data_IF_125537735422
#
_entry.id   IF_125537735422
#
_cell.length_a   1.000
_cell.length_b   1.000
_cell.length_c   1.000
_cell.angle_alpha   90.00
_cell.angle_beta   90.00
_cell.angle_gamma   90.00
#
_symmetry.space_group_name_H-M   'P 1'
#
loop_
_entity.id
_entity.type
_entity.pdbx_description
1 polymer ?
#
# COMPACT_ATOMS: atom_id res chain seq x y z
N UNK A 1 -58.72 3.57 43.98
CA UNK A 1 -58.60 4.51 45.09
C UNK A 1 -58.19 3.62 46.49
N UNK A 2 -56.75 4.34 46.83
CA UNK A 2 -56.09 4.38 48.38
C UNK A 2 -55.08 5.42 48.39
N UNK A 3 -54.91 6.09 48.85
CA UNK A 3 -54.01 7.29 49.78
C UNK A 3 -53.58 6.59 50.51
N UNK A 4 -52.12 6.83 51.08
CA UNK A 4 -51.21 7.55 52.28
C UNK A 4 -49.86 8.40 52.26
N UNK A 5 -50.12 9.12 52.70
CA UNK A 5 -49.55 10.28 53.26
C UNK A 5 -47.59 10.58 53.51
N UNK A 6 -47.18 11.03 53.71
CA UNK A 6 -45.79 11.49 53.13
C UNK A 6 -45.23 11.25 55.07
N UNK A 7 -43.89 10.97 55.30
CA UNK A 7 -43.04 11.72 55.51
C UNK A 7 -41.58 11.41 55.71
N UNK A 8 -40.99 12.71 55.05
CA UNK A 8 -39.75 13.42 55.82
C UNK A 8 -38.14 12.56 55.17
N UNK A 9 -37.00 13.05 54.12
CA UNK A 9 -36.12 13.05 54.24
C UNK A 9 -34.88 12.85 55.33
N UNK A 10 -33.58 11.61 55.06
CA UNK A 10 -32.70 12.89 54.89
C UNK A 10 -31.45 12.69 53.60
N UNK A 11 -31.38 13.32 52.99
CA UNK A 11 -29.93 13.11 52.30
C UNK A 11 -29.24 12.02 52.31
N UNK A 12 -29.31 11.43 51.05
CA UNK A 12 -28.36 10.18 50.36
C UNK A 12 -27.09 11.09 49.88
N UNK A 13 -26.28 11.16 49.90
CA UNK A 13 -24.65 11.63 49.53
C UNK A 13 -24.52 11.28 48.26
N UNK A 14 -24.92 11.21 47.13
CA UNK A 14 -24.76 10.80 45.84
C UNK A 14 -23.61 11.28 45.36
N UNK A 15 -23.15 9.52 45.48
CA UNK A 15 -21.84 9.51 44.58
C UNK A 15 -22.06 9.57 43.31
N UNK A 16 -22.09 10.69 42.29
CA UNK A 16 -22.35 10.87 40.72
C UNK A 16 -20.95 10.60 40.45
N UNK A 17 -20.77 9.06 40.11
CA UNK A 17 -19.57 8.89 39.57
C UNK A 17 -19.56 9.34 37.45
N UNK A 18 -18.91 10.60 37.60
CA UNK A 18 -18.68 11.29 36.47
C UNK A 18 -17.56 10.38 35.66
N UNK A 19 -18.76 9.15 34.87
CA UNK A 19 -18.12 8.44 33.99
C UNK A 19 -17.38 9.40 32.51
N UNK A 20 -16.83 9.49 32.25
CA UNK A 20 -16.17 10.11 31.15
C UNK A 20 -16.37 10.30 29.88
N UNK A 21 -17.68 11.23 29.62
CA UNK A 21 -18.20 10.96 28.57
C UNK A 21 -17.18 11.76 27.48
N UNK A 22 -15.77 11.73 27.74
CA UNK A 22 -14.70 12.56 26.66
C UNK A 22 -14.72 11.51 25.90
N UNK A 23 -14.98 10.08 25.59
CA UNK A 23 -14.33 9.06 25.06
C UNK A 23 -15.20 9.13 23.59
N UNK A 24 -16.46 9.11 23.54
CA UNK A 24 -17.24 9.08 22.36
C UNK A 24 -17.04 10.18 21.36
N UNK A 25 -16.90 11.87 21.85
CA UNK A 25 -16.69 13.01 20.94
C UNK A 25 -15.33 12.68 19.99
N UNK A 26 -13.92 11.72 20.48
CA UNK A 26 -12.71 11.43 20.28
C UNK A 26 -12.80 10.60 19.04
N UNK A 27 -13.72 9.93 19.12
CA UNK A 27 -14.36 9.04 18.01
C UNK A 27 -14.43 9.08 16.63
N UNK A 28 -15.38 10.12 16.97
CA UNK A 28 -16.42 10.98 15.61
C UNK A 28 -15.04 11.50 15.20
N UNK A 29 -13.56 12.25 15.41
CA UNK A 29 -13.46 13.25 14.72
C UNK A 29 -12.21 12.45 13.57
N UNK A 30 -12.59 11.11 14.02
CA UNK A 30 -11.46 10.13 13.24
C UNK A 30 -11.67 9.65 12.40
N UNK A 31 -13.15 9.62 11.58
CA UNK A 31 -13.58 9.38 10.96
C UNK A 31 -13.66 9.83 9.42
N UNK A 32 -13.31 9.48 8.38
CA UNK A 32 -14.15 10.01 7.15
C UNK A 32 -15.38 9.59 5.90
N UNK A 33 -15.55 8.34 6.64
CA UNK A 33 -16.71 7.95 5.87
C UNK A 33 -17.06 6.57 6.99
N UNK A 34 -18.36 5.65 6.89
CA UNK A 34 -18.75 4.91 7.43
C UNK A 34 -19.65 4.41 6.38
N UNK A 35 -19.75 2.49 5.93
CA UNK A 35 -20.66 1.54 5.99
C UNK A 35 -20.91 0.93 6.46
N UNK A 36 -21.84 0.72 6.49
CA UNK A 36 -23.01 -0.37 7.70
C UNK A 36 -22.19 0.11 9.17
N UNK A 37 -21.83 -0.98 9.23
CA UNK A 37 -20.90 -0.85 10.46
C UNK A 37 -19.47 -0.99 10.11
N UNK A 38 -19.06 -0.57 9.25
CA UNK A 38 -17.65 -0.73 9.00
C UNK A 38 -16.92 0.59 9.02
N UNK A 39 -15.99 1.45 9.48
CA UNK A 39 -15.41 2.13 9.71
C UNK A 39 -14.34 3.19 9.11
N UNK A 40 -14.19 3.91 8.37
CA UNK A 40 -13.06 4.43 7.31
C UNK A 40 -12.28 5.29 8.05
N UNK A 41 -10.79 5.59 8.65
CA UNK A 41 -10.45 6.48 9.68
C UNK A 41 -9.77 7.53 8.58
N UNK A 42 -9.25 8.21 9.11
CA UNK A 42 -8.25 9.43 8.43
C UNK A 42 -6.90 8.33 8.15
N UNK A 43 -6.83 7.94 9.56
CA UNK A 43 -5.38 7.01 9.21
C UNK A 43 -5.74 6.42 7.94
N UNK A 44 -6.57 5.50 7.74
CA UNK A 44 -6.73 4.57 6.64
C UNK A 44 -6.69 5.31 5.13
N UNK A 45 -7.26 7.00 5.22
CA UNK A 45 -7.52 7.33 3.81
C UNK A 45 -5.48 7.78 4.16
N UNK A 46 -5.04 8.33 4.85
CA UNK A 46 -3.77 9.09 4.41
C UNK A 46 -2.80 7.84 4.31
N UNK A 47 -3.35 6.51 4.97
CA UNK A 47 -1.85 5.62 4.60
C UNK A 47 -2.23 4.81 3.07
N UNK A 48 -3.60 4.91 2.52
CA UNK A 48 -4.12 4.71 1.14
C UNK A 48 -3.53 5.84 0.23
N UNK A 49 -3.99 6.70 0.84
CA UNK A 49 -2.99 8.30 -0.56
C UNK A 49 -1.88 7.71 -0.63
N UNK A 50 -0.97 7.74 0.34
CA UNK A 50 0.93 7.17 0.34
C UNK A 50 0.95 6.14 -0.26
N UNK A 51 0.09 5.23 -0.71
CA UNK A 51 -0.05 3.71 -1.57
C UNK A 51 0.35 4.73 -2.94
N UNK A 52 -0.64 5.53 -3.26
CA UNK A 52 -0.93 5.29 -4.18
C UNK A 52 -0.31 6.68 -5.08
N UNK A 53 0.16 7.62 -4.08
CA UNK A 53 0.80 9.34 -4.37
C UNK A 53 2.01 8.23 -5.15
N UNK A 54 2.77 7.35 -4.63
CA UNK A 54 4.08 7.14 -6.27
C UNK A 54 4.14 6.40 -7.30
N UNK A 55 2.48 6.19 -7.20
CA UNK A 55 1.88 5.15 -8.61
C UNK A 55 1.81 6.24 -9.92
N UNK A 56 0.98 7.57 -9.11
CA UNK A 56 0.35 8.57 -9.98
C UNK A 56 0.79 9.74 -9.87
N UNK A 57 2.16 9.40 -9.37
CA UNK A 57 3.19 11.09 -9.60
C UNK A 57 4.13 11.07 -10.02
N UNK A 58 4.35 12.30 -11.09
CA UNK A 58 5.35 12.60 -11.96
C UNK A 58 6.77 11.91 -11.20
N UNK A 59 7.28 11.69 -11.93
CA UNK A 59 9.14 10.86 -11.44
C UNK A 59 9.89 12.58 -10.97
N UNK A 60 9.62 13.68 -11.47
CA UNK A 60 10.01 14.59 -11.48
C UNK A 60 9.40 15.65 -11.44
N UNK A 61 9.38 16.72 -10.18
CA UNK A 61 8.39 17.95 -10.20
C UNK A 61 7.23 17.88 -9.35
N UNK A 62 7.19 17.08 -8.30
CA UNK A 62 5.63 16.67 -7.36
C UNK A 62 4.53 16.22 -7.98
N UNK A 63 3.29 16.47 -6.94
CA UNK A 63 2.04 16.16 -7.41
C UNK A 63 1.91 17.57 -7.30
N UNK A 64 0.55 18.35 -8.24
CA UNK A 64 -0.20 19.26 -8.64
C UNK A 64 -1.02 19.38 -7.34
N UNK A 65 -1.62 20.47 -6.70
CA UNK A 65 -2.94 20.32 -5.61
C UNK A 65 -4.50 19.47 -6.24
N UNK A 66 -4.42 19.85 -6.79
CA UNK A 66 -5.15 19.20 -7.80
C UNK A 66 -5.38 17.95 -8.33
N UNK A 67 -4.40 16.96 -8.14
CA UNK A 67 -3.74 15.75 -8.33
C UNK A 67 -3.68 15.16 -7.30
N UNK A 68 -3.20 16.07 -6.12
CA UNK A 68 -3.32 15.30 -4.78
C UNK A 68 -5.23 15.34 -4.45
N UNK A 69 -5.95 15.78 -4.72
CA UNK A 69 -7.39 15.87 -4.41
C UNK A 69 -7.58 14.53 -5.03
N UNK A 70 -7.60 14.56 -6.10
CA UNK A 70 -8.02 13.45 -7.29
C UNK A 70 -7.68 12.57 -6.67
N UNK A 71 -6.63 12.04 -6.28
CA UNK A 71 -6.11 10.96 -4.95
C UNK A 71 -6.11 10.61 -3.95
N UNK A 72 -6.49 11.48 -3.44
CA UNK A 72 -7.13 11.45 -2.54
C UNK A 72 -8.74 10.96 -2.43
N UNK A 73 -9.49 11.49 -3.44
CA UNK A 73 -10.91 10.93 -3.76
C UNK A 73 -10.54 9.29 -4.12
N UNK A 74 -9.83 9.27 -4.45
CA UNK A 74 -9.59 7.79 -5.30
C UNK A 74 -9.33 6.74 -4.11
N UNK A 75 -8.36 7.29 -3.16
CA UNK A 75 -7.93 6.56 -2.29
C UNK A 75 -9.11 6.18 -0.88
N UNK A 76 -10.35 7.42 -0.89
CA UNK A 76 -11.51 7.06 -0.28
C UNK A 76 -12.75 6.13 -1.09
N UNK A 77 -12.24 6.32 -2.11
CA UNK A 77 -13.03 5.73 -3.12
C UNK A 77 -12.98 4.13 -2.73
N UNK A 78 -11.54 3.99 -2.66
CA UNK A 78 -10.53 2.59 -2.43
C UNK A 78 -11.73 2.29 -1.21
N UNK A 79 -11.74 2.73 -0.21
CA UNK A 79 -11.80 2.43 1.04
C UNK A 79 -13.13 2.27 1.40
N UNK A 80 -13.67 2.92 0.91
CA UNK A 80 -15.07 2.69 0.67
C UNK A 80 -15.70 1.38 0.41
N UNK A 81 -15.31 0.96 -1.17
CA UNK A 81 -15.75 -0.39 -1.80
C UNK A 81 -15.29 -1.42 -1.16
N UNK A 82 -13.66 -1.31 0.12
CA UNK A 82 -12.98 -2.11 0.66
C UNK A 82 -14.30 -2.36 1.97
N UNK A 83 -14.89 -1.43 2.35
CA UNK A 83 -15.98 -1.12 3.29
C UNK A 83 -17.05 -1.99 3.32
N UNK A 84 -17.80 -2.11 2.16
CA UNK A 84 -18.64 -2.42 1.31
C UNK A 84 -18.12 -3.93 1.44
N UNK A 85 -17.09 -4.59 1.05
CA UNK A 85 -16.29 -6.19 0.77
C UNK A 85 -16.64 -6.95 2.01
N UNK A 86 -16.22 -5.83 3.33
CA UNK A 86 -15.38 -6.17 4.87
C UNK A 86 -17.72 -6.50 5.34
N UNK A 87 -18.20 -5.46 5.11
CA UNK A 87 -19.60 -5.31 5.40
C UNK A 87 -20.21 -7.11 4.98
N UNK A 88 -20.03 -7.58 3.44
CA UNK A 88 -20.87 -8.19 2.74
C UNK A 88 -20.29 -9.49 3.95
N UNK A 89 -18.41 -9.51 3.88
CA UNK A 89 -17.66 -10.54 4.59
C UNK A 89 -18.58 -11.11 6.23
N UNK A 90 -19.05 -8.99 6.71
CA UNK A 90 -19.45 -9.90 8.31
C UNK A 90 -21.15 -10.30 8.22
N UNK A 91 -21.58 -10.60 7.37
CA UNK A 91 -23.05 -10.32 6.77
C UNK A 91 -23.52 -12.00 6.49
N UNK A 92 -21.88 -12.17 5.91
CA UNK A 92 -21.58 -13.84 5.85
C UNK A 92 -21.02 -14.43 6.96
N UNK A 93 -20.63 -14.23 7.71
CA UNK A 93 -20.05 -14.91 8.78
C UNK A 93 -18.38 -15.55 8.66
N UNK A 94 -17.90 -14.74 7.40
CA UNK A 94 -16.49 -14.85 7.18
C UNK A 94 -15.72 -14.44 8.02
N UNK A 95 -14.54 -15.38 8.83
CA UNK A 95 -13.38 -14.20 9.42
C UNK A 95 -11.99 -14.70 9.04
N UNK A 96 -11.20 -13.53 8.92
CA UNK A 96 -9.88 -13.87 8.86
C UNK A 96 -9.44 -14.56 10.16
N UNK A 97 -7.84 -15.54 10.31
CA UNK A 97 -7.59 -15.89 11.20
C UNK A 97 -6.46 -14.90 11.97
N UNK A 98 -6.72 -15.01 13.23
CA UNK A 98 -5.43 -13.83 13.93
C UNK A 98 -4.23 -14.18 13.67
N UNK A 99 -3.86 -15.51 13.31
CA UNK A 99 -2.47 -15.85 13.35
C UNK A 99 -1.70 -15.20 12.03
N UNK A 100 -2.43 -15.20 11.31
CA UNK A 100 -1.90 -14.42 9.62
C UNK A 100 -1.96 -12.97 9.90
N UNK A 101 -2.19 -12.17 10.61
CA UNK A 101 -2.24 -10.99 11.50
C UNK A 101 -0.81 -10.94 11.94
N UNK A 102 -0.78 -11.49 12.69
CA UNK A 102 -0.05 -11.63 14.06
C UNK A 102 1.79 -11.81 12.99
N UNK A 103 1.29 -12.59 11.74
CA UNK A 103 2.13 -13.01 11.23
C UNK A 103 2.76 -12.17 10.16
N UNK A 104 2.11 -11.47 9.62
CA UNK A 104 2.09 -10.29 9.15
C UNK A 104 3.04 -8.75 9.38
N UNK A 105 2.41 -8.90 10.80
CA UNK A 105 2.81 -7.79 11.79
C UNK A 105 3.79 -7.85 12.13
N UNK A 106 4.39 -9.42 12.62
CA UNK A 106 5.85 -9.76 13.16
C UNK A 106 6.66 -8.98 11.79
N UNK A 107 6.51 -9.84 10.84
CA UNK A 107 7.31 -9.94 9.60
C UNK A 107 7.69 -8.17 9.04
N UNK A 108 6.67 -7.53 9.44
CA UNK A 108 6.33 -5.72 9.01
C UNK A 108 7.59 -5.30 9.99
N UNK A 109 7.46 -5.63 11.82
CA UNK A 109 8.06 -5.75 12.43
C UNK A 109 9.87 -5.42 12.09
N UNK A 110 10.71 -6.91 11.81
CA UNK A 110 11.49 -6.95 11.14
C UNK A 110 12.07 -6.15 10.40
N UNK A 111 11.10 -5.27 9.80
CA UNK A 111 12.02 -4.29 8.68
C UNK A 111 12.24 -2.69 9.77
N UNK A 112 12.42 -2.96 11.09
CA UNK A 112 12.48 -1.56 11.88
C UNK A 112 13.76 -2.06 12.55
N UNK A 113 14.52 -1.30 13.06
CA UNK A 113 15.93 -1.19 13.97
C UNK A 113 15.07 -1.49 15.26
N UNK A 114 14.07 -1.28 15.77
CA UNK A 114 14.08 -0.74 17.12
C UNK A 114 12.25 -1.02 17.20
N UNK A 115 11.63 -1.04 18.62
CA UNK A 115 10.05 -1.01 18.53
C UNK A 115 9.31 -0.06 18.34
N UNK A 116 10.22 1.38 19.11
CA UNK A 116 9.91 2.27 19.07
C UNK A 116 9.96 3.02 17.80
N UNK A 117 11.01 2.95 16.76
CA UNK A 117 10.69 3.12 15.52
C UNK A 117 9.71 2.78 14.71
N UNK A 118 9.28 1.18 14.73
CA UNK A 118 7.77 0.53 14.24
C UNK A 118 6.81 1.24 14.76
N UNK A 119 6.65 1.34 16.17
CA UNK A 119 5.39 1.95 16.72
C UNK A 119 5.22 3.61 16.29
N UNK A 120 6.29 4.28 16.15
CA UNK A 120 6.35 5.60 15.41
C UNK A 120 5.77 5.12 13.85
N UNK A 121 6.16 4.13 13.14
CA UNK A 121 6.42 4.17 11.73
C UNK A 121 4.49 3.59 11.53
N UNK A 122 4.11 2.95 12.62
CA UNK A 122 2.45 2.64 12.90
C UNK A 122 1.59 3.70 12.59
N UNK A 123 1.85 5.01 12.81
CA UNK A 123 0.96 6.31 12.33
C UNK A 123 -0.03 6.88 13.95
N UNK A 124 -0.44 7.33 13.18
CA UNK A 124 -1.50 8.23 14.22
C UNK A 124 -2.40 7.01 15.36
N UNK A 125 -2.56 6.10 14.22
CA UNK A 125 -3.26 4.98 15.47
C UNK A 125 -2.61 3.75 15.93
N UNK A 126 -1.25 3.77 15.95
CA UNK A 126 -0.36 2.67 16.41
C UNK A 126 -0.58 1.38 15.74
N UNK A 127 0.26 0.43 16.23
CA UNK A 127 -0.09 -1.07 15.60
C UNK A 127 -1.18 -1.50 15.78
N UNK A 128 -2.10 -0.84 16.85
CA UNK A 128 -3.39 -1.54 17.11
C UNK A 128 -4.51 -0.78 15.58
N UNK A 129 -4.23 0.22 15.21
CA UNK A 129 -5.12 1.07 14.40
C UNK A 129 -4.41 0.08 12.83
N UNK A 130 -3.38 -0.24 12.91
CA UNK A 130 -2.52 -1.20 11.66
C UNK A 130 -3.28 -2.36 11.25
N UNK A 131 -3.24 -2.69 12.84
CA UNK A 131 -3.78 -4.36 12.79
C UNK A 131 -4.95 -4.34 12.38
N UNK A 132 -6.12 -3.50 13.28
CA UNK A 132 -7.73 -3.47 12.33
C UNK A 132 -7.22 -2.93 11.02
N UNK A 133 -6.58 -1.81 10.32
CA UNK A 133 -6.71 -1.69 8.97
C UNK A 133 -6.46 -3.03 7.98
N UNK A 134 -5.29 -3.90 8.48
CA UNK A 134 -4.86 -5.14 8.08
C UNK A 134 -5.68 -6.30 7.99
N UNK A 135 -6.43 -6.03 9.28
CA UNK A 135 -7.87 -7.26 9.49
C UNK A 135 -8.86 -6.64 8.05
N UNK A 136 -9.08 -5.83 7.82
CA UNK A 136 -10.09 -4.99 7.20
C UNK A 136 -9.73 -5.38 5.76
N UNK A 137 -8.79 -5.41 5.29
CA UNK A 137 -7.82 -5.60 4.04
C UNK A 137 -7.87 -7.13 3.86
N UNK A 138 -7.73 -7.90 4.44
CA UNK A 138 -7.20 -9.31 3.98
C UNK A 138 -8.80 -10.01 4.06
N UNK A 139 -9.62 -8.99 5.57
CA UNK A 139 -11.55 -9.71 5.37
C UNK A 139 -12.23 -9.52 3.53
N UNK A 140 -11.55 -8.03 3.05
CA UNK A 140 -12.36 -7.96 1.97
C UNK A 140 -11.82 -8.59 1.05
N UNK A 141 -10.63 -9.02 0.77
CA UNK A 141 -9.87 -10.05 0.32
C UNK A 141 -10.63 -11.40 0.16
N UNK A 142 -10.57 -12.13 1.20
CA UNK A 142 -11.61 -13.19 1.56
C UNK A 142 -13.06 -13.14 0.78
N UNK A 143 -13.67 -12.07 1.13
CA UNK A 143 -15.21 -11.46 0.65
C UNK A 143 -15.05 -11.95 -0.73
N UNK A 144 -14.13 -10.87 -1.73
CA UNK A 144 -13.51 -11.08 -2.98
C UNK A 144 -13.20 -12.63 -3.43
N UNK A 145 -12.98 -14.12 -2.53
CA UNK A 145 -12.24 -14.87 -3.33
C UNK A 145 -13.99 -15.38 -2.90
N UNK A 146 -14.76 -15.36 -2.21
CA UNK A 146 -15.99 -16.45 -1.82
C UNK A 146 -16.55 -15.63 -2.62
N UNK A 147 -17.29 -14.56 -2.95
CA UNK A 147 -18.81 -14.30 -3.50
C UNK A 147 -18.44 -14.21 -4.93
N UNK A 148 -16.92 -14.46 -5.19
CA UNK A 148 -16.38 -14.14 -6.95
C UNK A 148 -15.58 -15.11 -7.31
N UNK A 149 -14.58 -14.94 -6.87
CA UNK A 149 -13.78 -15.87 -7.35
C UNK A 149 -13.77 -17.25 -7.72
N UNK A 150 -14.15 -18.09 -6.20
CA UNK A 150 -14.65 -18.92 -6.82
C UNK A 150 -16.52 -19.59 -7.46
N UNK A 151 -16.78 -18.75 -8.04
CA UNK A 151 -18.11 -18.66 -8.62
C UNK A 151 -18.05 -18.60 -10.10
N UNK A 152 -16.34 -18.26 -10.58
CA UNK A 152 -16.30 -17.80 -11.96
C UNK A 152 -15.14 -19.39 -12.47
N UNK A 153 -16.10 -19.96 -13.21
CA UNK A 153 -15.20 -21.06 -14.05
C UNK A 153 -15.02 -20.32 -15.33
N UNK A 154 -13.39 -20.65 -15.86
CA UNK A 154 -12.73 -20.16 -17.16
C UNK A 154 -13.01 -21.43 -17.92
N UNK A 155 -13.55 -21.62 -18.68
CA UNK A 155 -13.37 -22.81 -19.79
C UNK A 155 -12.24 -22.85 -20.63
N UNK A 156 -11.33 -24.47 -20.78
CA UNK A 156 -10.14 -24.46 -21.31
C UNK A 156 -10.55 -23.74 -22.89
N UNK A 157 -12.04 -23.88 -23.53
CA UNK A 157 -12.32 -23.70 -24.97
C UNK A 157 -11.60 -22.02 -24.90
N UNK A 158 -12.72 -21.02 -23.86
CA UNK A 158 -12.59 -19.68 -23.52
C UNK A 158 -10.56 -19.10 -23.64
N UNK A 159 -9.99 -20.04 -22.68
CA UNK A 159 -8.71 -19.80 -22.34
C UNK A 159 -8.07 -20.38 -24.01
N UNK A 160 -8.01 -21.66 -25.43
CA UNK A 160 -7.72 -21.83 -26.09
C UNK A 160 -8.27 -20.57 -27.03
N UNK A 161 -9.34 -19.98 -26.83
CA UNK A 161 -9.64 -18.81 -27.99
C UNK A 161 -8.93 -18.02 -27.43
N UNK A 162 -8.54 -17.42 -26.28
CA UNK A 162 -7.98 -15.53 -26.27
C UNK A 162 -6.45 -16.01 -26.19
N UNK A 163 -6.33 -17.26 -26.15
CA UNK A 163 -4.80 -17.22 -26.80
C UNK A 163 -4.69 -17.37 -28.00
N UNK A 164 -5.35 -18.20 -28.67
CA UNK A 164 -5.79 -18.34 -30.41
C UNK A 164 -5.62 -16.76 -31.15
N UNK A 165 -6.40 -15.86 -30.57
CA UNK A 165 -6.79 -14.41 -30.78
C UNK A 165 -5.39 -13.45 -30.04
N UNK A 166 -4.63 -14.33 -29.26
CA UNK A 166 -3.65 -13.04 -28.80
C UNK A 166 -2.20 -13.77 -28.83
N UNK A 167 -1.94 -14.28 -29.88
CA UNK A 167 -0.96 -15.04 -29.75
C UNK A 167 0.72 -14.10 -29.83
N UNK A 168 0.55 -13.18 -30.38
CA UNK A 168 1.78 -12.02 -30.49
C UNK A 168 1.89 -11.47 -29.24
N UNK A 169 0.44 -11.28 -27.85
CA UNK A 169 1.31 -10.94 -26.51
C UNK A 169 1.95 -12.26 -25.63
N UNK A 170 2.10 -13.19 -26.41
CA UNK A 170 2.56 -14.62 -25.42
C UNK A 170 3.56 -15.15 -26.37
N UNK A 171 4.59 -14.34 -27.54
CA UNK A 171 5.63 -14.74 -27.90
C UNK A 171 6.30 -13.87 -27.33
N UNK A 172 7.63 -14.22 -26.78
CA UNK A 172 8.59 -13.40 -26.25
C UNK A 172 9.34 -13.18 -27.42
N UNK A 173 9.80 -11.63 -27.77
CA UNK A 173 10.81 -11.71 -28.96
C UNK A 173 12.40 -12.23 -28.69
N UNK A 174 13.24 -12.37 -29.60
CA UNK A 174 14.36 -12.52 -29.46
C UNK A 174 14.82 -11.95 -28.80
N UNK A 175 15.41 -12.26 -27.55
CA UNK A 175 16.11 -11.82 -26.66
C UNK A 175 17.77 -11.91 -26.58
N UNK A 176 17.88 -10.86 -26.37
CA UNK A 176 19.78 -10.51 -26.72
C UNK A 176 20.52 -10.37 -24.95
N UNK A 177 21.38 -11.02 -25.41
CA UNK A 177 22.54 -11.15 -24.29
C UNK A 177 23.23 -9.97 -24.54
N UNK A 178 23.63 -8.60 -23.89
CA UNK A 178 24.27 -7.71 -24.20
C UNK A 178 25.01 -7.20 -23.02
N UNK A 179 26.36 -7.35 -23.24
CA UNK A 179 27.42 -6.69 -21.99
C UNK A 179 27.40 -4.92 -22.51
N UNK A 180 27.80 -4.22 -21.38
CA UNK A 180 27.89 -3.00 -21.38
C UNK A 180 29.42 -2.52 -20.83
N UNK A 181 30.25 -0.73 -21.95
CA UNK A 181 31.02 -0.46 -20.58
C UNK A 181 30.46 0.85 -20.67
N UNK A 182 30.44 1.49 -19.34
CA UNK A 182 30.51 2.77 -18.78
C UNK A 182 31.25 3.75 -18.81
N UNK A 183 31.90 4.68 -19.47
CA UNK A 183 32.59 5.54 -19.36
C UNK A 183 31.47 6.47 -18.41
N UNK A 184 32.14 7.08 -17.37
CA UNK A 184 30.85 8.06 -16.25
C UNK A 184 31.57 8.89 -16.89
N UNK A 185 30.87 10.29 -17.13
CA UNK A 185 31.41 11.63 -17.17
C UNK A 185 30.75 12.09 -16.14
N UNK A 186 31.25 13.12 -15.36
CA UNK A 186 30.78 14.41 -14.28
C UNK A 186 29.84 15.58 -15.04
N UNK A 187 29.22 15.62 -14.93
CA UNK A 187 28.63 16.95 -15.71
C UNK A 187 29.00 18.18 -15.82
N UNK A 188 30.10 18.37 -14.34
CA UNK A 188 30.54 19.89 -14.10
C UNK A 188 32.41 19.70 -15.21
N UNK A 189 32.83 18.36 -15.69
CA UNK A 189 33.79 18.49 -16.31
C UNK A 189 33.91 19.32 -17.26
N UNK A 190 34.99 20.07 -17.97
CA UNK A 190 35.38 20.71 -19.02
C UNK A 190 35.34 19.84 -20.10
N UNK A 191 35.33 20.94 -21.40
CA UNK A 191 35.85 20.51 -22.74
C UNK A 191 37.09 19.26 -22.48
N UNK A 192 38.25 19.62 -22.23
CA UNK A 192 39.04 18.48 -22.65
C UNK A 192 39.16 17.26 -21.64
N UNK A 193 38.79 17.26 -20.24
CA UNK A 193 38.33 15.96 -19.49
C UNK A 193 37.23 15.27 -20.34
N UNK A 194 36.20 16.03 -20.97
CA UNK A 194 35.28 14.74 -21.73
C UNK A 194 35.85 14.52 -23.11
N UNK A 195 36.79 15.12 -23.70
CA UNK A 195 37.49 14.45 -25.23
C UNK A 195 38.57 13.27 -24.36
N UNK A 196 39.48 13.60 -23.48
CA UNK A 196 39.85 12.18 -23.21
C UNK A 196 39.05 11.38 -22.74
N UNK A 197 37.70 11.27 -21.78
CA UNK A 197 36.78 10.19 -21.65
C UNK A 197 36.34 9.82 -23.19
N UNK A 198 35.80 10.87 -23.96
CA UNK A 198 35.76 9.96 -25.48
C UNK A 198 36.59 9.14 -26.04
N UNK A 199 37.71 9.78 -26.14
CA UNK A 199 39.10 9.42 -26.38
C UNK A 199 39.48 7.95 -25.97
N UNK A 200 39.07 7.67 -24.61
CA UNK A 200 38.91 6.55 -23.77
C UNK A 200 37.87 5.11 -24.49
N UNK A 201 36.65 5.96 -24.63
CA UNK A 201 35.63 5.18 -25.24
C UNK A 201 35.88 4.64 -26.30
N UNK A 202 36.16 5.34 -27.60
CA UNK A 202 36.70 5.17 -29.15
C UNK A 202 37.65 4.15 -28.99
N UNK A 203 38.64 4.44 -28.15
CA UNK A 203 39.73 3.11 -27.83
C UNK A 203 39.13 1.89 -27.66
N UNK A 204 38.54 1.75 -26.54
CA UNK A 204 37.94 0.42 -26.09
C UNK A 204 36.92 -0.06 -26.94
N UNK A 205 36.01 0.56 -27.95
CA UNK A 205 35.51 0.83 -28.73
C UNK A 205 36.37 -0.12 -30.17
N UNK A 206 37.72 0.46 -30.57
CA UNK A 206 38.28 -0.08 -31.16
C UNK A 206 39.08 -1.38 -30.89
N UNK A 207 39.25 -1.91 -29.87
CA UNK A 207 40.20 -2.70 -29.48
C UNK A 207 38.51 -4.13 -29.05
N UNK A 208 37.82 -4.02 -28.57
CA UNK A 208 36.45 -4.33 -29.12
C UNK A 208 36.06 -4.96 -30.49
N UNK A 209 35.93 -3.84 -31.28
CA UNK A 209 36.11 -4.81 -32.54
C UNK A 209 37.05 -5.28 -33.54
N UNK A 210 38.20 -4.91 -32.74
CA UNK A 210 39.61 -5.85 -32.66
C UNK A 210 39.27 -7.18 -32.36
N UNK A 211 38.59 -7.88 -31.54
CA UNK A 211 38.48 -9.04 -31.20
C UNK A 211 38.91 -9.59 -30.01
N UNK A 212 39.44 -8.23 -29.12
CA UNK A 212 39.80 -8.28 -27.47
C UNK A 212 38.52 -9.07 -26.92
N UNK A 213 38.93 -9.58 -25.73
CA UNK A 213 37.82 -10.05 -24.94
C UNK A 213 36.92 -9.05 -24.21
N UNK A 214 36.02 -8.71 -24.52
CA UNK A 214 34.97 -7.77 -23.96
C UNK A 214 34.19 -8.20 -22.69
N UNK A 215 34.75 -9.03 -21.93
CA UNK A 215 34.62 -9.44 -20.71
C UNK A 215 35.77 -8.73 -19.65
N UNK A 216 36.79 -8.40 -20.18
CA UNK A 216 37.92 -7.93 -19.69
C UNK A 216 37.87 -6.50 -20.32
N UNK A 217 37.52 -5.81 -20.76
CA UNK A 217 37.07 -4.58 -21.38
C UNK A 217 36.15 -4.20 -20.69
N UNK A 218 35.12 -5.03 -20.34
CA UNK A 218 34.45 -4.18 -19.39
C UNK A 218 34.60 -4.23 -17.71
N UNK A 219 35.54 -5.54 -17.16
CA UNK A 219 35.54 -5.23 -16.20
C UNK A 219 36.76 -4.80 -15.24
N UNK A 220 37.42 -4.07 -16.34
CA UNK A 220 38.89 -2.95 -16.05
C UNK A 220 38.57 -1.92 -16.44
N UNK A 221 37.16 -1.21 -16.98
CA UNK A 221 36.73 -0.06 -17.29
C UNK A 221 35.64 0.75 -17.25
N UNK A 222 34.54 -0.41 -16.62
CA UNK A 222 33.42 0.30 -16.36
C UNK A 222 32.65 0.51 -14.69
#
# INVERSE_FOLDING_TARGET
>A
MKIYVARLLPVLLGVVLLFPFASVAQQQDNLVARVGHVPVTKFELAREFQKILPLKGGFHGGVSRERQLEIRQEALDKLVERALMVQWAIDNELSVDNRVIDEKIAKLRERYPSEEEFEKAAGDEGVAGYRAALYRQLLAQKAEQEAVEKKVEVPEEKVRAYYDENKDRFMRPRQFRASHILIRVDPASNKQEREKLKQKAEDLLRRARAGEDFYNLAYYNS
#
